data_IF_602284383588
#
_entry.id   IF_602284383588
#
_cell.length_a   1.000
_cell.length_b   1.000
_cell.length_c   1.000
_cell.angle_alpha   90.00
_cell.angle_beta   90.00
_cell.angle_gamma   90.00
#
_symmetry.space_group_name_H-M   'P 1'
#
loop_
_entity.id
_entity.type
_entity.pdbx_description
1 polymer ?
#
# COMPACT_ATOMS: atom_id res chain seq x y z
N UNK A 1 -14.46 -3.39 4.32
CA UNK A 1 -14.46 -2.23 4.06
C UNK A 1 -13.23 -1.71 4.51
N UNK A 2 -12.61 -1.40 3.79
CA UNK A 2 -11.17 -0.32 4.22
C UNK A 2 -11.26 0.99 4.00
N UNK A 3 -11.36 1.67 5.04
CA UNK A 3 -11.38 3.32 5.23
C UNK A 3 -10.20 3.91 4.71
N UNK A 4 -9.08 3.47 3.93
CA UNK A 4 -7.80 3.98 3.16
C UNK A 4 -8.62 5.21 2.27
N UNK A 5 -9.78 4.55 1.53
CA UNK A 5 -10.35 5.34 0.61
C UNK A 5 -10.85 7.02 0.71
N UNK A 6 -10.87 6.82 1.44
CA UNK A 6 -12.09 8.51 2.60
C UNK A 6 -11.00 9.85 2.23
N UNK A 7 -9.58 9.18 3.41
CA UNK A 7 -8.49 10.54 3.23
C UNK A 7 -7.82 10.94 1.87
N UNK A 8 -7.18 9.61 1.35
CA UNK A 8 -6.18 9.56 0.35
C UNK A 8 -7.15 10.55 -1.08
N UNK A 9 -8.40 9.98 -1.19
CA UNK A 9 -9.12 10.37 -2.19
C UNK A 9 -9.76 11.67 -2.28
N UNK A 10 -10.04 12.32 -0.91
CA UNK A 10 -10.17 13.31 -0.28
C UNK A 10 -9.21 14.78 -0.94
N UNK A 11 -7.95 14.83 -0.70
CA UNK A 11 -6.55 15.42 -1.00
C UNK A 11 -5.97 15.02 -2.37
N UNK A 12 -6.01 14.13 -3.27
CA UNK A 12 -5.86 13.95 -4.81
C UNK A 12 -6.91 13.74 -5.63
N UNK A 13 -8.46 13.92 -4.80
CA UNK A 13 -9.24 14.40 -6.04
C UNK A 13 -10.02 15.56 -5.30
N UNK A 14 -9.39 16.78 -5.17
CA UNK A 14 -9.88 18.13 -4.91
C UNK A 14 -9.40 19.30 -5.59
N UNK A 15 -8.17 18.81 -5.84
CA UNK A 15 -7.17 19.86 -7.32
C UNK A 15 -8.16 19.95 -8.91
N UNK A 16 -8.75 19.51 -9.16
CA UNK A 16 -9.50 19.70 -10.35
C UNK A 16 -10.97 20.08 -10.12
N UNK A 17 -10.85 21.14 -9.88
CA UNK A 17 -12.32 21.60 -9.55
C UNK A 17 -12.02 23.57 -9.82
N UNK A 18 -11.78 23.78 -10.60
CA UNK A 18 -12.04 25.70 -10.79
C UNK A 18 -12.20 25.78 -12.17
N UNK A 19 -13.02 26.02 -12.81
CA UNK A 19 -13.95 26.72 -14.08
C UNK A 19 -14.59 25.72 -15.45
N UNK A 20 -15.93 25.69 -15.12
CA UNK A 20 -16.58 25.43 -16.87
C UNK A 20 -16.51 23.62 -16.92
N UNK A 21 -17.83 22.77 -16.84
CA UNK A 21 -18.41 22.04 -18.02
C UNK A 21 -18.82 20.39 -17.11
N UNK A 22 -19.79 20.20 -17.09
CA UNK A 22 -19.96 18.80 -16.49
C UNK A 22 -19.57 17.65 -17.86
N UNK A 23 -18.50 17.22 -17.37
CA UNK A 23 -18.05 16.21 -18.33
C UNK A 23 -18.54 15.37 -17.21
N UNK A 24 -19.31 14.18 -17.02
CA UNK A 24 -18.72 12.92 -16.37
C UNK A 24 -18.10 11.91 -16.63
N UNK A 25 -16.47 11.85 -16.43
CA UNK A 25 -16.09 11.33 -16.21
C UNK A 25 -16.08 9.89 -16.09
N UNK A 26 -16.37 9.26 -17.10
CA UNK A 26 -17.10 8.02 -16.62
C UNK A 26 -16.25 6.88 -16.13
N UNK A 27 -17.07 6.38 -14.36
CA UNK A 27 -16.55 5.36 -13.79
C UNK A 27 -16.34 3.84 -14.28
N UNK A 28 -16.18 3.90 -15.55
CA UNK A 28 -15.53 2.67 -16.37
C UNK A 28 -13.81 1.95 -15.76
N UNK A 29 -12.96 3.50 -16.27
CA UNK A 29 -11.57 3.20 -15.86
C UNK A 29 -11.50 3.17 -14.46
N UNK A 30 -11.79 3.61 -13.33
CA UNK A 30 -11.83 3.54 -12.23
C UNK A 30 -12.06 2.03 -11.42
N UNK A 31 -13.25 1.13 -12.18
CA UNK A 31 -13.83 -0.28 -12.06
C UNK A 31 -13.22 -0.75 -12.85
N UNK A 32 -12.20 -0.52 -13.77
CA UNK A 32 -11.14 -1.46 -14.47
C UNK A 32 -10.05 -1.94 -13.61
N UNK A 33 -9.31 -0.74 -13.64
CA UNK A 33 -8.01 -0.78 -12.67
C UNK A 33 -8.18 -1.33 -10.99
N UNK A 34 -9.64 -1.31 -10.47
CA UNK A 34 -10.04 -1.60 -9.59
C UNK A 34 -10.44 -3.50 -9.56
N UNK A 35 -10.81 -3.90 -10.89
CA UNK A 35 -11.09 -5.42 -10.98
C UNK A 35 -9.36 -6.15 -11.31
N UNK A 36 -8.82 -5.29 -11.98
CA UNK A 36 -7.53 -5.53 -12.61
C UNK A 36 -6.83 -6.13 -10.49
N UNK A 37 -6.47 -5.12 -9.92
CA UNK A 37 -6.22 -4.96 -8.61
C UNK A 37 -6.71 -6.42 -7.96
N UNK A 38 -8.07 -6.78 -8.04
CA UNK A 38 -8.71 -8.31 -7.27
C UNK A 38 -8.22 -8.55 -8.12
N UNK A 39 -8.12 -9.06 -9.22
CA UNK A 39 -7.71 -9.98 -9.63
C UNK A 39 -6.07 -10.43 -9.03
N UNK A 40 -4.95 -9.73 -9.61
CA UNK A 40 -3.83 -9.46 -9.08
C UNK A 40 -3.76 -10.47 -7.51
N UNK A 41 -4.27 -9.49 -6.58
CA UNK A 41 -4.47 -9.88 -5.26
C UNK A 41 -5.05 -11.38 -5.10
N UNK A 42 -5.58 -11.92 -5.90
CA UNK A 42 -6.31 -12.90 -5.64
C UNK A 42 -5.36 -14.36 -6.41
N UNK A 43 -4.79 -13.89 -7.15
CA UNK A 43 -3.52 -14.67 -7.75
C UNK A 43 -2.35 -14.86 -7.09
N UNK A 44 -1.94 -13.74 -6.58
CA UNK A 44 -0.76 -13.74 -5.33
C UNK A 44 -1.48 -14.54 -4.13
N UNK A 45 -2.34 -14.56 -3.86
CA UNK A 45 -3.02 -14.94 -2.54
C UNK A 45 -3.26 -16.19 -2.39
N UNK A 46 -3.49 -17.04 -3.60
CA UNK A 46 -3.59 -18.30 -4.28
C UNK A 46 -2.26 -19.09 -3.80
N UNK A 47 -1.11 -17.98 -4.52
CA UNK A 47 0.42 -18.57 -4.82
C UNK A 47 0.99 -18.62 -3.15
N UNK A 48 0.71 -17.41 -2.11
CA UNK A 48 1.75 -17.09 -1.39
C UNK A 48 0.82 -18.01 0.08
N UNK A 49 -0.29 -18.19 0.11
CA UNK A 49 -1.02 -18.66 0.84
C UNK A 49 -0.47 -19.59 2.02
N UNK A 50 0.13 -20.59 1.18
CA UNK A 50 0.33 -22.25 1.59
C UNK A 50 2.02 -21.57 2.29
N UNK A 51 2.61 -20.80 1.46
CA UNK A 51 4.28 -20.51 2.12
C UNK A 51 4.23 -19.70 3.52
N UNK A 52 2.78 -18.45 3.13
CA UNK A 52 3.19 -17.55 4.73
C UNK A 52 2.58 -18.57 5.38
N UNK A 53 1.57 -19.35 5.65
CA UNK A 53 1.31 -19.93 6.55
C UNK A 53 2.05 -21.20 7.16
N UNK A 54 2.80 -21.41 6.71
CA UNK A 54 4.32 -21.96 7.05
C UNK A 54 5.10 -21.44 7.52
N UNK A 55 5.65 -20.13 7.47
CA UNK A 55 6.53 -19.44 7.87
C UNK A 55 6.21 -18.35 8.39
N UNK A 56 4.77 -18.09 9.36
CA UNK A 56 4.47 -17.83 10.11
C UNK A 56 3.98 -18.61 11.30
N UNK A 57 4.11 -20.44 10.85
CA UNK A 57 4.19 -21.32 12.02
C UNK A 57 5.77 -21.40 12.67
N UNK A 58 6.49 -20.78 11.92
CA UNK A 58 8.04 -21.30 12.27
C UNK A 58 8.26 -19.93 13.15
N UNK A 59 8.33 -18.97 12.46
CA UNK A 59 8.99 -17.55 12.66
C UNK A 59 8.09 -16.67 13.31
N UNK A 60 6.30 -16.95 13.51
CA UNK A 60 5.39 -16.21 14.41
C UNK A 60 4.89 -15.07 13.98
N UNK A 61 6.09 -14.36 13.29
CA UNK A 61 5.70 -13.24 12.49
C UNK A 61 6.23 -12.70 11.17
N UNK A 62 6.04 -11.85 10.34
CA UNK A 62 6.59 -11.13 9.22
C UNK A 62 6.74 -9.55 9.42
N UNK A 63 7.52 -9.31 9.95
CA UNK A 63 7.82 -7.68 10.11
C UNK A 63 8.22 -6.89 8.28
N UNK A 64 7.73 -6.14 8.54
CA UNK A 64 8.38 -5.07 7.33
C UNK A 64 7.70 -3.48 7.51
N UNK A 65 8.61 -2.69 6.50
CA UNK A 65 8.62 -1.64 6.23
C UNK A 65 8.76 -1.15 4.65
N UNK A 66 7.69 0.21 4.20
CA UNK A 66 7.83 0.45 3.05
C UNK A 66 8.24 2.01 3.10
N UNK A 67 8.50 2.14 1.88
CA UNK A 67 8.41 3.23 1.16
C UNK A 67 7.59 3.71 -0.31
N UNK A 68 6.90 5.00 0.17
CA UNK A 68 6.44 5.23 -1.61
C UNK A 68 6.45 6.50 -1.64
N UNK A 69 6.05 6.88 -3.17
CA UNK A 69 5.85 8.47 -3.30
C UNK A 69 6.71 8.07 -4.43
N UNK A 70 6.67 10.06 -5.48
CA UNK A 70 7.55 10.16 -6.16
C UNK A 70 6.91 9.01 -7.98
N UNK A 71 7.59 8.10 -7.78
CA UNK A 71 7.09 6.98 -9.14
C UNK A 71 7.23 6.02 -8.61
N UNK A 72 7.91 5.59 -7.50
CA UNK A 72 7.71 4.07 -7.20
C UNK A 72 6.87 3.81 -5.55
N UNK A 73 6.46 2.27 -5.27
CA UNK A 73 6.50 1.94 -3.75
C UNK A 73 7.25 0.64 -3.27
N UNK A 74 8.17 0.40 -2.14
CA UNK A 74 8.89 -0.39 -2.23
C UNK A 74 8.10 -1.01 -0.72
N UNK A 75 8.20 -2.46 -0.56
CA UNK A 75 8.25 -3.01 0.97
C UNK A 75 9.19 -3.92 0.77
N UNK A 76 9.83 -3.57 2.03
CA UNK A 76 11.11 -5.19 3.11
C UNK A 76 10.41 -5.49 4.08
N UNK A 77 10.95 -6.80 4.01
CA UNK A 77 10.93 -7.32 5.05
C UNK A 77 11.80 -7.72 5.79
N UNK A 78 11.76 -7.64 6.82
CA UNK A 78 13.28 -7.78 8.15
C UNK A 78 13.84 -9.17 8.17
N UNK A 79 13.08 -10.22 7.67
CA UNK A 79 13.59 -11.46 7.66
C UNK A 79 13.90 -12.27 6.24
N UNK A 80 13.79 -11.18 5.22
CA UNK A 80 14.23 -11.77 3.79
C UNK A 80 15.27 -12.55 4.12
N UNK A 81 15.46 -13.75 3.07
CA UNK A 81 16.90 -14.35 2.62
C UNK A 81 16.49 -14.70 1.06
N UNK A 82 17.75 -15.09 0.61
CA UNK A 82 17.96 -15.09 -1.08
C UNK A 82 17.90 -16.22 -1.14
N UNK A 83 17.32 -17.91 -0.45
CA UNK A 83 16.57 -18.62 -0.73
C UNK A 83 15.36 -18.83 -0.59
N UNK A 84 14.30 -17.52 -0.25
CA UNK A 84 12.80 -17.17 -0.57
C UNK A 84 12.94 -15.88 -1.28
N UNK A 85 13.35 -15.14 -1.54
CA UNK A 85 13.36 -14.07 -2.92
C UNK A 85 12.24 -14.34 -3.66
N UNK A 86 11.84 -14.65 -4.21
CA UNK A 86 10.76 -14.92 -5.11
C UNK A 86 9.69 -14.67 -4.38
N UNK A 87 9.51 -15.39 -3.40
CA UNK A 87 8.40 -15.44 -2.38
C UNK A 87 8.15 -13.82 -1.72
N UNK A 88 9.68 -13.12 -1.15
CA UNK A 88 9.25 -11.60 -0.78
C UNK A 88 8.98 -10.54 -1.73
N UNK A 89 9.44 -10.83 -3.10
CA UNK A 89 9.08 -10.28 -4.10
C UNK A 89 7.68 -10.50 -4.23
N UNK A 90 7.28 -11.48 -4.23
CA UNK A 90 5.55 -11.76 -4.93
C UNK A 90 4.47 -11.43 -3.81
N UNK A 91 5.18 -11.13 -2.46
CA UNK A 91 4.62 -10.63 -0.55
C UNK A 91 4.45 -8.87 -0.94
N UNK A 92 5.57 -8.18 -1.44
CA UNK A 92 5.86 -7.39 -1.76
C UNK A 92 4.80 -6.25 -2.35
N UNK A 93 4.35 -7.16 -3.74
CA UNK A 93 3.40 -6.54 -4.72
C UNK A 93 2.04 -7.14 -3.93
N UNK A 94 1.47 -8.31 -3.15
CA UNK A 94 0.82 -8.42 -2.47
C UNK A 94 0.36 -7.79 -1.18
N UNK A 95 0.93 -7.35 -0.66
CA UNK A 95 1.04 -5.93 0.23
C UNK A 95 0.68 -4.49 0.23
N UNK A 96 1.60 -3.93 -1.35
CA UNK A 96 1.12 -2.93 -2.14
C UNK A 96 -0.09 -2.92 -2.36
N UNK A 97 -0.75 -4.22 -2.55
CA UNK A 97 -1.77 -4.16 -3.20
C UNK A 97 -2.91 -4.36 -2.20
N UNK A 98 -2.76 -4.71 -1.42
CA UNK A 98 -3.69 -5.61 -0.38
C UNK A 98 -3.94 -3.99 0.55
N UNK A 99 -2.73 -3.28 0.73
CA UNK A 99 -2.85 -1.97 1.74
C UNK A 99 -2.88 -0.59 0.74
N UNK A 100 -3.22 -0.56 -0.30
CA UNK A 100 -3.68 0.14 -0.76
C UNK A 100 -2.71 0.94 -0.66
N UNK A 101 -1.29 0.92 -0.92
CA UNK A 101 0.17 1.83 -0.81
C UNK A 101 -0.03 2.47 -2.15
N UNK A 102 -0.01 3.98 -2.10
CA UNK A 102 0.24 4.51 -3.21
C UNK A 102 1.57 4.75 -3.87
N UNK A 103 1.77 4.03 -5.26
CA UNK A 103 3.26 3.89 -5.77
C UNK A 103 3.19 4.81 -6.77
N UNK A 104 3.08 6.52 -6.67
CA UNK A 104 3.30 7.33 -7.61
C UNK A 104 2.26 8.77 -6.93
N UNK A 105 3.17 9.78 -7.35
CA UNK A 105 2.67 10.89 -7.06
C UNK A 105 3.61 11.84 -6.68
N UNK A 106 3.16 13.26 -5.55
CA UNK A 106 3.41 14.31 -5.47
C UNK A 106 3.50 14.65 -3.68
N UNK A 107 4.05 13.24 -3.78
CA UNK A 107 4.25 12.76 -1.78
C UNK A 107 5.18 11.81 -1.46
N UNK A 108 5.61 12.06 -0.31
CA UNK A 108 6.43 10.34 0.50
C UNK A 108 5.45 10.18 1.34
N UNK A 109 5.49 8.39 1.29
CA UNK A 109 5.03 8.28 2.40
C UNK A 109 5.63 6.87 2.97
N UNK A 110 5.90 6.75 4.35
CA UNK A 110 6.80 5.95 4.87
C UNK A 110 5.56 4.69 5.77
N UNK A 111 5.83 3.81 6.29
CA UNK A 111 5.32 2.83 7.13
C UNK A 111 5.80 1.45 7.16
N UNK A 112 5.14 1.07 8.45
CA UNK A 112 5.34 -0.47 8.72
C UNK A 112 4.60 -1.17 8.93
N UNK A 113 4.69 -2.43 8.88
CA UNK A 113 3.65 -3.40 9.54
C UNK A 113 4.46 -4.58 10.11
N UNK A 114 3.22 -5.70 10.51
CA UNK A 114 3.15 -6.78 11.02
C UNK A 114 2.13 -8.06 10.27
N UNK A 115 2.35 -8.99 9.93
CA UNK A 115 2.19 -10.01 9.13
C UNK A 115 1.91 -11.35 10.43
N UNK A 116 1.06 -11.58 10.82
CA UNK A 116 0.91 -12.61 11.98
C UNK A 116 -0.47 -13.39 11.99
N UNK A 117 0.06 -14.80 12.43
CA UNK A 117 -1.29 -15.57 12.87
C UNK A 117 -2.24 -15.28 13.57
N UNK A 118 -3.52 -15.07 13.76
CA UNK A 118 -4.55 -15.41 14.47
C UNK A 118 -5.58 -16.24 14.55
N UNK A 119 -5.71 -17.15 15.28
CA UNK A 119 -6.48 -18.59 14.59
C UNK A 119 -6.42 -18.92 13.47
N UNK A 120 -7.15 -18.98 12.69
CA UNK A 120 -7.12 -19.39 11.43
C UNK A 120 -6.90 -18.23 10.38
N UNK A 121 -6.47 -16.86 11.03
CA UNK A 121 -6.76 -15.94 10.11
C UNK A 121 -5.13 -15.07 9.89
N UNK A 122 -4.90 -15.31 8.95
CA UNK A 122 -3.44 -14.02 8.78
C UNK A 122 -3.80 -12.72 8.68
N UNK A 123 -3.22 -12.07 9.50
CA UNK A 123 -3.74 -10.71 9.38
C UNK A 123 -2.11 -9.50 9.55
N UNK A 124 -2.53 -8.12 9.09
CA UNK A 124 -2.04 -7.43 9.10
C UNK A 124 -1.98 -6.22 9.87
N UNK A 125 -1.17 -6.07 10.85
CA UNK A 125 -1.35 -4.77 11.49
C UNK A 125 -0.37 -3.75 10.78
N UNK A 126 -0.93 -2.40 10.54
CA UNK A 126 0.30 -1.46 9.52
C UNK A 126 0.08 0.35 10.50
N UNK A 127 1.22 0.66 10.35
CA UNK A 127 1.38 2.22 10.95
C UNK A 127 2.06 3.23 9.68
N UNK A 128 1.14 4.15 9.49
CA UNK A 128 1.94 4.79 7.92
C UNK A 128 1.85 6.49 8.66
N UNK A 129 3.08 7.11 7.79
CA UNK A 129 3.03 8.66 7.91
C UNK A 129 3.11 8.73 6.09
N UNK A 130 1.94 9.67 5.65
CA UNK A 130 2.13 10.42 4.81
C UNK A 130 2.42 12.40 4.84
N UNK A 131 3.37 12.56 3.75
CA UNK A 131 3.50 14.11 3.93
C UNK A 131 3.71 14.72 2.58
N UNK A 132 2.98 15.48 1.33
CA UNK A 132 2.18 15.55 0.48
C UNK A 132 3.51 16.83 0.20
N UNK A 133 4.08 16.95 -0.80
CA UNK A 133 4.93 17.88 -1.79
C UNK A 133 4.20 18.71 -1.93
N UNK A 134 4.53 19.99 -1.14
CA UNK A 134 3.58 21.33 -1.67
C UNK A 134 4.37 22.39 -2.69
N UNK A 135 5.67 22.09 -1.88
CA UNK A 135 6.57 23.36 -2.78
C UNK A 135 7.85 22.69 -3.29
N UNK A 136 8.36 23.13 -4.04
CA UNK A 136 9.84 23.24 -4.45
C UNK A 136 10.90 24.26 -4.61
N UNK A 137 11.97 24.02 -3.64
CA UNK A 137 13.23 25.45 -3.42
C UNK A 137 13.51 25.44 -4.33
N UNK A 138 13.60 26.11 -5.68
CA UNK A 138 14.31 26.47 -6.54
C UNK A 138 16.06 27.00 -5.79
N UNK A 139 16.50 26.96 -5.08
CA UNK A 139 17.92 27.62 -4.62
C UNK A 139 18.82 26.14 -4.11
N UNK A 140 17.72 25.42 -3.16
CA UNK A 140 18.43 24.37 -2.68
C UNK A 140 18.38 22.96 -3.49
N UNK A 141 17.14 22.92 -4.62
CA UNK A 141 16.98 21.37 -5.24
C UNK A 141 16.18 20.87 -3.98
N UNK A 142 15.41 21.78 -2.94
CA UNK A 142 15.15 20.40 -2.19
C UNK A 142 13.38 20.80 -1.86
N UNK A 143 12.47 19.26 -1.77
CA UNK A 143 11.16 19.68 -1.72
C UNK A 143 10.84 20.19 -0.15
N UNK A 144 9.37 20.52 -0.27
CA UNK A 144 8.85 21.56 0.62
C UNK A 144 7.52 20.45 0.83
N UNK A 145 7.91 20.00 1.95
CA UNK A 145 6.37 19.04 2.30
C UNK A 145 5.63 20.02 3.29
N UNK A 146 4.35 19.83 3.27
CA UNK A 146 3.41 20.32 3.69
C UNK A 146 3.06 18.96 5.41
N UNK A 147 1.48 19.15 5.86
CA UNK A 147 1.49 18.64 6.83
C UNK A 147 1.08 17.16 6.92
N UNK A 148 1.97 16.49 8.60
CA UNK A 148 1.96 15.01 8.11
C UNK A 148 0.69 14.29 8.55
N UNK A 149 0.42 12.90 7.67
CA UNK A 149 -0.48 12.77 7.74
C UNK A 149 -0.39 11.16 8.52
N UNK A 150 -1.30 10.81 9.48
CA UNK A 150 -0.55 9.61 10.14
C UNK A 150 -2.30 8.54 10.23
N UNK A 151 -1.85 7.43 9.31
CA UNK A 151 -3.00 6.23 9.18
C UNK A 151 -2.33 4.84 9.74
N UNK A 152 -3.31 3.97 9.90
CA UNK A 152 -2.84 3.03 10.61
C UNK A 152 -3.83 1.96 11.13
N UNK A 153 -3.91 0.48 10.92
CA UNK A 153 -5.08 -0.28 11.35
C UNK A 153 -4.82 -1.55 11.37
N UNK A 154 -5.38 -2.57 11.29
CA UNK A 154 -5.38 -3.98 11.86
C UNK A 154 -6.67 -4.30 10.41
N UNK A 155 -6.09 -5.36 9.48
CA UNK A 155 -7.36 -5.75 8.51
C UNK A 155 -6.54 -7.49 8.41
N UNK A 156 -7.57 -8.50 8.23
CA UNK A 156 -7.59 -9.51 7.62
C UNK A 156 -6.87 -9.74 6.54
N UNK A 157 -5.61 -10.51 5.96
CA UNK A 157 -5.39 -10.94 4.26
C UNK A 157 -6.17 -12.25 4.24
N UNK A 158 -5.99 -13.22 4.52
CA UNK A 158 -6.60 -14.30 4.09
C UNK A 158 -6.86 -14.77 5.64
N UNK A 159 -7.92 -16.32 5.42
CA UNK A 159 -8.17 -17.16 5.99
C UNK A 159 -7.29 -18.47 5.58
N UNK A 160 -6.81 -19.40 6.74
CA UNK A 160 -6.14 -20.72 6.03
C UNK A 160 -7.16 -21.83 5.98
#
# INVERSE_FOLDING_TARGET
MGLISSVIKFIFGQRQQQANGKVPVSNGYLSRWEKERQARIAAAEAQLKPWIGEVLKEEGELSFSWESGNDEAFVTFQNSDEARADNFEDLEFYIIDKLDIPDAGEFQMNGSGTVFLAGNSVKVKYSSIMKEVVDFNEETEEEIYGEQIVDGDEIVLFVL
#
